data_IF_124937368916
#
_entry.id   IF_124937368916
#
_cell.length_a   1.000
_cell.length_b   1.000
_cell.length_c   1.000
_cell.angle_alpha   90.00
_cell.angle_beta   90.00
_cell.angle_gamma   90.00
#
_symmetry.space_group_name_H-M   'P 1'
#
loop_
_entity.id
_entity.type
_entity.pdbx_description
1 polymer ?
#
# COMPACT_ATOMS: atom_id res chain seq x y z
N UNK A 1 -10.27 14.37 6.98
CA UNK A 1 -11.32 14.93 6.25
C UNK A 1 -12.46 13.60 6.43
N UNK A 2 -13.47 13.66 6.04
CA UNK A 2 -14.48 12.86 6.21
C UNK A 2 -14.32 11.73 5.45
N UNK A 3 -14.30 10.54 5.76
CA UNK A 3 -14.49 9.23 5.17
C UNK A 3 -12.40 8.58 4.66
N UNK A 4 -11.94 9.31 5.45
CA UNK A 4 -10.62 8.64 5.79
C UNK A 4 -10.49 8.00 6.67
N UNK A 5 -10.24 6.56 6.72
CA UNK A 5 -9.88 5.47 7.77
C UNK A 5 -8.38 6.16 8.38
N UNK A 6 -7.67 6.76 9.55
CA UNK A 6 -6.88 6.81 10.22
C UNK A 6 -5.75 5.64 10.20
N UNK A 7 -4.61 6.15 9.68
CA UNK A 7 -3.60 5.25 9.52
C UNK A 7 -2.09 5.85 10.94
N UNK A 8 -2.77 5.30 12.20
CA UNK A 8 -2.32 6.00 13.14
C UNK A 8 -0.32 5.91 13.53
N UNK A 9 0.12 4.47 12.53
CA UNK A 9 1.60 4.11 12.45
C UNK A 9 1.86 5.22 11.61
N UNK A 10 1.88 5.50 10.35
CA UNK A 10 2.58 6.87 9.03
C UNK A 10 1.52 8.13 9.51
N UNK A 11 0.74 8.14 10.24
CA UNK A 11 0.25 9.63 10.98
C UNK A 11 1.00 10.35 11.92
N UNK A 12 1.55 9.43 13.20
CA UNK A 12 2.37 9.35 14.02
C UNK A 12 3.59 9.19 14.16
N UNK A 13 3.96 8.33 13.46
CA UNK A 13 5.45 8.25 13.51
C UNK A 13 5.75 7.81 12.11
N UNK A 14 5.94 8.85 11.14
CA UNK A 14 6.36 9.02 9.11
C UNK A 14 7.77 8.32 9.36
N UNK A 15 8.53 8.81 10.37
CA UNK A 15 10.15 8.49 10.21
C UNK A 15 9.91 6.68 10.84
N UNK A 16 9.62 6.58 11.52
CA UNK A 16 9.73 4.76 11.99
C UNK A 16 9.19 4.44 10.42
N UNK A 17 7.77 4.64 9.78
CA UNK A 17 7.00 3.97 9.02
C UNK A 17 7.96 4.41 7.68
N UNK A 18 9.00 4.98 7.53
CA UNK A 18 10.39 5.04 6.71
C UNK A 18 11.10 4.01 6.64
N UNK A 19 11.36 3.63 7.37
CA UNK A 19 12.28 2.05 8.27
C UNK A 19 11.36 1.05 7.60
N UNK A 20 10.04 0.83 8.23
CA UNK A 20 9.58 -0.34 7.60
C UNK A 20 8.99 -0.22 5.67
N UNK A 21 9.36 0.84 5.46
CA UNK A 21 9.12 1.18 4.11
C UNK A 21 10.57 0.64 2.97
N UNK A 22 11.44 0.87 3.74
CA UNK A 22 12.53 0.60 3.09
C UNK A 22 12.85 -1.41 3.81
N UNK A 23 12.69 -1.61 4.61
CA UNK A 23 12.70 -3.17 4.87
C UNK A 23 11.86 -4.04 4.34
N UNK A 24 10.57 -3.59 3.76
CA UNK A 24 9.52 -4.22 3.60
C UNK A 24 9.62 -4.72 1.57
N UNK A 25 9.62 -6.18 1.31
CA UNK A 25 9.84 -6.00 0.24
C UNK A 25 11.28 -5.48 -0.56
N UNK A 26 12.31 -6.19 -0.05
CA UNK A 26 13.56 -5.51 -0.16
C UNK A 26 14.28 -6.01 -1.83
N UNK A 27 13.38 -7.08 -2.11
CA UNK A 27 13.92 -7.98 -3.43
C UNK A 27 13.02 -7.38 -4.88
N UNK A 28 11.82 -6.54 -4.19
CA UNK A 28 10.98 -5.80 -5.42
C UNK A 28 10.06 -6.90 -5.94
N UNK A 29 9.23 -7.75 -5.27
CA UNK A 29 8.46 -8.92 -5.41
C UNK A 29 7.21 -8.59 -6.22
N UNK A 30 6.79 -7.11 -5.29
CA UNK A 30 5.55 -6.62 -5.70
C UNK A 30 5.40 -5.52 -7.19
N UNK A 31 6.03 -4.62 -7.37
CA UNK A 31 6.91 -4.01 -8.47
C UNK A 31 6.77 -5.04 -9.54
N UNK A 32 7.65 -5.88 -9.39
CA UNK A 32 7.81 -6.59 -10.58
C UNK A 32 6.69 -7.53 -11.11
N UNK A 33 5.99 -7.96 -10.05
CA UNK A 33 4.48 -8.93 -10.38
C UNK A 33 3.39 -7.86 -11.31
N UNK A 34 3.96 -6.78 -10.65
CA UNK A 34 2.83 -5.50 -11.51
C UNK A 34 3.02 -5.49 -12.71
N UNK A 35 4.38 -5.10 -12.70
CA UNK A 35 4.94 -5.08 -14.11
C UNK A 35 4.76 -6.24 -15.06
N UNK A 36 4.57 -7.36 -14.70
CA UNK A 36 4.24 -8.11 -15.72
C UNK A 36 3.02 -8.72 -16.27
N UNK A 37 1.91 -8.17 -15.14
CA UNK A 37 0.38 -7.85 -15.16
C UNK A 37 0.09 -6.99 -16.40
N UNK A 38 0.89 -5.76 -16.19
CA UNK A 38 1.06 -3.93 -16.51
C UNK A 38 1.93 -3.18 -16.53
N UNK A 39 2.83 -3.04 -17.36
CA UNK A 39 3.90 -2.22 -17.43
C UNK A 39 3.50 -1.31 -17.43
N UNK A 40 3.78 0.20 -16.68
CA UNK A 40 3.57 1.81 -16.42
C UNK A 40 4.68 2.70 -17.78
N UNK A 41 5.33 2.16 -18.13
CA UNK A 41 6.39 3.08 -19.08
C UNK A 41 5.71 3.87 -19.87
N UNK A 42 5.68 5.12 -20.03
CA UNK A 42 4.72 5.80 -21.05
C UNK A 42 3.64 5.64 -20.45
N UNK A 43 3.15 5.63 -19.19
CA UNK A 43 1.65 5.29 -18.88
C UNK A 43 1.15 6.54 -17.51
N UNK A 44 -0.02 7.10 -17.61
CA UNK A 44 0.20 7.67 -16.14
C UNK A 44 -0.76 7.04 -15.35
N UNK A 45 -0.33 7.12 -14.10
CA UNK A 45 -0.20 6.10 -13.26
C UNK A 45 -0.61 7.20 -11.62
N UNK A 46 -1.69 6.25 -10.96
CA UNK A 46 -2.47 7.33 -10.01
C UNK A 46 -1.91 6.21 -8.56
N UNK A 47 -1.01 6.91 -7.63
CA UNK A 47 -1.14 5.95 -6.29
C UNK A 47 -1.93 6.75 -5.54
N UNK A 48 -3.02 5.63 -4.68
CA UNK A 48 -4.03 6.06 -4.08
C UNK A 48 -3.32 5.44 -2.05
N UNK A 49 -3.21 6.43 -1.75
CA UNK A 49 -3.01 6.77 -0.12
C UNK A 49 -1.46 6.54 -0.24
N UNK A 50 -0.52 7.50 -1.26
CA UNK A 50 0.63 7.14 -1.03
C UNK A 50 1.52 7.93 -0.19
N UNK A 51 1.06 8.40 1.19
CA UNK A 51 2.13 8.36 2.58
C UNK A 51 2.99 9.24 2.29
N UNK A 52 4.35 9.42 2.43
CA UNK A 52 5.27 10.22 2.43
C UNK A 52 5.69 10.42 1.29
N UNK A 53 5.37 9.21 0.09
CA UNK A 53 5.52 9.30 -1.44
C UNK A 53 6.76 8.49 -1.48
N UNK A 54 6.74 7.37 -0.87
CA UNK A 54 8.07 6.38 -0.93
C UNK A 54 8.13 5.42 -2.10
N UNK A 55 7.22 5.71 -3.09
CA UNK A 55 6.68 4.93 -3.92
C UNK A 55 7.03 5.74 -5.12
N UNK A 56 6.57 7.02 -5.03
CA UNK A 56 6.53 7.99 -6.50
C UNK A 56 7.56 8.06 -7.27
N UNK A 57 8.66 8.03 -6.75
CA UNK A 57 10.23 7.93 -7.70
C UNK A 57 9.97 6.80 -7.97
N UNK A 58 9.85 5.79 -8.13
CA UNK A 58 10.36 4.71 -8.86
C UNK A 58 9.09 4.24 -9.66
N UNK A 59 7.86 4.86 -9.58
CA UNK A 59 6.62 5.17 -10.62
C UNK A 59 7.58 6.25 -11.89
N UNK A 60 8.03 7.17 -10.66
CA UNK A 60 8.49 8.63 -11.97
C UNK A 60 9.48 7.99 -12.59
N UNK A 61 10.00 7.23 -12.03
CA UNK A 61 11.64 6.81 -13.52
C UNK A 61 11.14 6.21 -14.84
N UNK A 62 9.79 5.65 -15.10
CA UNK A 62 9.41 5.12 -16.91
C UNK A 62 8.04 5.82 -16.93
N UNK A 63 7.21 6.32 -15.70
CA UNK A 63 5.99 6.97 -16.36
C UNK A 63 5.58 8.18 -17.02
N UNK A 64 4.72 7.99 -17.83
CA UNK A 64 4.47 9.77 -18.45
C UNK A 64 4.29 10.51 -17.63
N UNK A 65 3.73 10.26 -16.40
CA UNK A 65 2.80 11.17 -15.03
C UNK A 65 2.36 10.13 -14.30
N UNK A 66 2.36 10.36 -13.25
CA UNK A 66 2.48 10.44 -11.58
C UNK A 66 1.67 11.00 -10.94
N UNK A 67 0.30 10.99 -10.47
CA UNK A 67 -0.38 11.66 -9.47
C UNK A 67 -0.37 10.66 -8.24
N UNK A 68 0.07 11.10 -6.87
CA UNK A 68 0.50 10.79 -5.90
C UNK A 68 -0.97 11.56 -4.56
N UNK A 69 -1.97 10.16 -4.53
CA UNK A 69 -2.96 11.15 -3.31
C UNK A 69 -3.17 10.68 -2.34
N UNK A 70 -3.05 11.68 -0.88
CA UNK A 70 -2.66 11.66 0.29
C UNK A 70 -4.02 12.40 1.20
N UNK A 71 -4.81 11.70 1.94
CA UNK A 71 -5.30 12.56 2.84
C UNK A 71 -4.75 13.35 4.14
N UNK A 72 -3.97 12.58 4.71
CA UNK A 72 -2.93 13.18 5.56
C UNK A 72 -2.10 14.68 5.09
N UNK A 73 -2.23 15.53 5.46
CA UNK A 73 -1.59 16.99 5.45
C UNK A 73 -0.25 16.88 5.23
N UNK A 74 0.14 16.55 6.38
CA UNK A 74 1.29 15.69 6.95
C UNK A 74 2.07 15.81 6.00
N UNK A 75 1.65 14.16 5.69
CA UNK A 75 2.49 13.30 4.62
C UNK A 75 2.40 13.69 3.40
N UNK A 76 1.06 14.41 2.55
CA UNK A 76 0.66 15.05 1.28
C UNK A 76 2.12 16.00 1.51
N UNK A 77 2.48 16.55 2.35
CA UNK A 77 3.63 17.77 2.20
C UNK A 77 4.89 17.34 2.15
N UNK A 78 5.24 16.05 2.95
CA UNK A 78 6.66 15.38 3.17
C UNK A 78 6.50 14.37 1.61
N UNK A 79 5.36 13.38 1.23
CA UNK A 79 5.91 13.63 -0.36
C UNK A 79 5.79 14.39 -1.44
N UNK A 80 4.97 15.89 -1.50
CA UNK A 80 5.72 16.91 -2.09
C UNK A 80 7.13 16.87 -2.59
N UNK A 81 7.51 17.12 -1.07
CA UNK A 81 9.36 17.81 -1.28
C UNK A 81 9.97 16.67 -1.44
N UNK A 82 9.26 15.04 -1.30
CA UNK A 82 10.62 14.15 -1.97
C UNK A 82 10.88 14.54 -3.31
N UNK A 83 9.26 14.67 -3.56
CA UNK A 83 9.33 14.30 -5.17
C UNK A 83 9.36 15.81 -6.00
N UNK A 84 9.94 17.07 -5.62
CA UNK A 84 10.51 18.69 -5.78
C UNK A 84 10.63 18.16 -6.72
N UNK A 85 12.01 17.97 -7.20
CA UNK A 85 12.90 17.49 -8.52
C UNK A 85 12.29 16.67 -9.82
N UNK A 86 11.07 16.41 -9.52
CA UNK A 86 10.42 15.15 -10.34
C UNK A 86 9.43 15.64 -11.46
N UNK A 87 9.54 16.63 -12.24
CA UNK A 87 8.55 17.33 -13.31
C UNK A 87 7.16 16.67 -13.61
N UNK A 88 7.40 15.20 -13.28
CA UNK A 88 6.14 14.40 -14.25
C UNK A 88 5.16 14.21 -13.10
N UNK A 89 5.59 14.21 -11.61
CA UNK A 89 4.88 13.48 -10.67
C UNK A 89 4.02 14.97 -10.02
N UNK A 90 2.78 14.74 -9.51
CA UNK A 90 2.06 15.51 -8.74
C UNK A 90 1.39 14.99 -7.31
N UNK A 91 0.83 15.52 -6.16
CA UNK A 91 0.87 15.47 -5.30
C UNK A 91 -0.47 16.23 -4.47
N UNK A 92 -1.55 15.26 -4.45
CA UNK A 92 -2.67 16.06 -3.74
C UNK A 92 -3.38 15.83 -2.95
N UNK A 93 -3.89 16.77 -2.20
CA UNK A 93 -4.47 16.34 -0.83
C UNK A 93 -6.06 15.57 -1.15
N UNK A 94 -6.22 14.23 -1.05
CA UNK A 94 -7.59 14.00 -1.40
C UNK A 94 -7.75 12.77 -0.31
N UNK A 95 -8.67 11.83 -0.78
CA UNK A 95 -9.39 10.52 -0.36
C UNK A 95 -9.87 9.72 -1.18
N UNK A 96 -9.85 8.29 -1.09
CA UNK A 96 -10.32 7.67 -1.90
C UNK A 96 -11.63 8.14 -2.28
N UNK A 97 -12.34 7.99 -2.09
CA UNK A 97 -13.95 8.47 -2.35
C UNK A 97 -13.93 9.32 -2.64
N UNK A 98 -13.34 10.50 -3.08
CA UNK A 98 -13.63 11.52 -3.87
C UNK A 98 -11.99 11.89 -4.57
N UNK A 99 -11.58 11.09 -5.34
CA UNK A 99 -10.47 11.11 -6.17
C UNK A 99 -10.36 12.51 -6.89
N UNK A 100 -9.32 13.54 -6.17
CA UNK A 100 -8.94 14.85 -7.47
C UNK A 100 -8.42 14.59 -8.61
N UNK A 101 -8.82 13.38 -9.39
CA UNK A 101 -8.25 13.04 -10.79
C UNK A 101 -9.70 13.06 -12.02
N UNK A 102 -9.12 13.24 -13.02
CA UNK A 102 -9.75 13.59 -14.23
C UNK A 102 -10.46 12.12 -14.57
N UNK A 103 -11.90 12.17 -15.25
CA UNK A 103 -12.49 10.78 -15.45
C UNK A 103 -11.26 9.96 -16.68
N UNK A 104 -11.49 8.39 -16.23
CA UNK A 104 -10.71 7.95 -17.39
C UNK A 104 -8.88 8.69 -17.73
N UNK A 105 -8.72 9.30 -16.90
CA UNK A 105 -6.73 9.25 -17.33
C UNK A 105 -5.89 8.67 -16.23
N UNK A 106 -6.27 7.53 -16.36
CA UNK A 106 -5.27 6.96 -15.38
C UNK A 106 -5.21 5.19 -15.95
N UNK A 107 -3.73 5.09 -16.29
CA UNK A 107 -3.33 3.51 -16.96
C UNK A 107 -3.70 2.55 -16.03
N UNK A 108 -2.98 3.04 -14.61
CA UNK A 108 -2.03 2.20 -13.65
C UNK A 108 -2.36 2.98 -12.23
N UNK A 109 -3.34 2.13 -11.30
CA UNK A 109 -3.81 2.85 -9.96
C UNK A 109 -2.98 1.58 -9.20
N UNK A 110 -2.25 2.10 -8.32
CA UNK A 110 -1.82 1.32 -7.40
C UNK A 110 -2.41 2.03 -5.93
N UNK A 111 -2.85 0.66 -4.80
CA UNK A 111 -2.92 1.16 -3.59
C UNK A 111 -2.57 -0.14 -2.68
N UNK A 112 -1.59 0.48 -1.74
CA UNK A 112 -0.71 -0.26 -0.98
C UNK A 112 -1.04 0.11 0.48
N UNK A 113 -1.91 -0.91 1.26
CA UNK A 113 -2.24 -0.80 2.30
C UNK A 113 -3.25 0.56 2.80
N UNK A 114 -3.72 0.79 1.02
CA UNK A 114 -4.73 2.14 1.75
C UNK A 114 -6.10 1.71 2.06
N UNK A 115 -6.71 0.27 1.16
CA UNK A 115 -8.32 0.16 0.99
C UNK A 115 -8.69 -0.74 2.01
N UNK A 116 -7.74 -0.80 3.38
CA UNK A 116 -7.92 -1.86 4.47
C UNK A 116 -9.21 -2.95 4.56
N UNK A 117 -8.69 -3.98 3.70
CA UNK A 117 -9.33 -5.02 3.89
C UNK A 117 -10.37 -5.62 2.97
N UNK A 118 -10.71 -4.56 2.08
CA UNK A 118 -12.24 -4.43 0.76
C UNK A 118 -13.25 -3.47 1.72
N UNK A 119 -13.94 -4.45 2.38
CA UNK A 119 -15.64 -4.37 2.93
C UNK A 119 -15.15 -2.84 3.48
N UNK A 120 -16.45 -2.24 2.90
CA UNK A 120 -16.52 -0.73 3.16
C UNK A 120 -15.75 0.48 2.58
N UNK A 121 -14.42 -0.01 0.98
CA UNK A 121 -14.09 0.64 0.23
C UNK A 121 -14.83 0.70 -0.75
N UNK A 122 -16.19 0.59 -0.90
CA UNK A 122 -16.54 0.45 -2.21
C UNK A 122 -17.04 1.82 -2.55
N UNK A 123 -17.46 3.27 -2.02
CA UNK A 123 -16.99 4.42 -2.54
C UNK A 123 -16.09 4.56 -3.22
N UNK A 124 -14.60 4.46 -2.65
CA UNK A 124 -13.01 4.26 -3.32
C UNK A 124 -13.17 3.32 -4.70
N UNK A 125 -13.98 1.96 -4.53
CA UNK A 125 -13.90 1.29 -5.83
C UNK A 125 -15.28 2.23 -7.20
N UNK A 126 -15.70 2.51 -6.72
CA UNK A 126 -16.58 3.57 -7.72
C UNK A 126 -15.71 4.76 -8.42
N UNK A 127 -14.90 5.54 -7.37
CA UNK A 127 -13.71 6.43 -7.95
C UNK A 127 -12.76 6.21 -8.68
N UNK A 128 -12.44 4.71 -8.28
CA UNK A 128 -11.25 3.84 -9.69
C UNK A 128 -12.16 3.25 -10.80
N UNK A 129 -13.88 2.88 -10.85
CA UNK A 129 -14.30 3.03 -12.13
C UNK A 129 -14.43 4.47 -12.66
N UNK A 130 -14.29 5.10 -12.47
CA UNK A 130 -14.49 6.70 -12.76
C UNK A 130 -13.15 7.01 -13.49
N UNK A 131 -12.09 7.10 -12.92
CA UNK A 131 -10.58 7.02 -13.11
C UNK A 131 -9.88 6.73 -14.07
N UNK A 132 -10.53 5.22 -14.06
CA UNK A 132 -9.33 4.51 -15.04
C UNK A 132 -10.17 4.38 -16.18
N UNK A 133 -9.32 4.45 -17.33
CA UNK A 133 -9.33 4.41 -18.49
C UNK A 133 -9.54 3.25 -19.09
N UNK A 134 -9.81 3.13 -20.32
CA UNK A 134 -10.33 0.95 -20.52
C UNK A 134 -9.05 0.98 -21.07
N UNK A 135 -8.39 -0.28 -20.78
CA UNK A 135 -7.31 -1.22 -20.51
C UNK A 135 -6.67 -0.86 -19.53
N UNK A 136 -7.03 -0.01 -18.86
CA UNK A 136 -6.20 0.47 -17.50
C UNK A 136 -6.05 -0.94 -16.40
N UNK A 137 -5.30 -0.96 -15.48
CA UNK A 137 -5.18 -2.11 -14.50
C UNK A 137 -5.19 -1.54 -13.23
N UNK A 138 -6.27 -1.56 -12.11
CA UNK A 138 -5.98 -0.95 -10.79
C UNK A 138 -5.42 -2.47 -9.82
N UNK A 139 -4.23 -2.29 -9.09
CA UNK A 139 -3.37 -3.03 -8.33
C UNK A 139 -4.00 -2.10 -7.04
N UNK A 140 -4.60 -3.38 -5.90
CA UNK A 140 -4.49 -3.56 -4.51
C UNK A 140 -3.75 -4.47 -3.38
N UNK A 141 -3.21 -3.77 -2.87
CA UNK A 141 -1.95 -4.45 -1.98
C UNK A 141 -2.31 -4.51 -0.51
N UNK A 142 -2.65 -5.47 0.07
CA UNK A 142 -2.87 -6.27 1.04
C UNK A 142 -1.94 -7.39 2.26
N UNK A 143 -2.00 -7.46 3.16
CA UNK A 143 -1.70 -8.84 3.85
C UNK A 143 -2.38 -9.86 3.63
N UNK A 144 -1.47 -11.00 3.04
CA UNK A 144 -2.23 -12.41 3.17
C UNK A 144 -2.19 -12.85 4.51
N UNK A 145 -2.85 -12.98 5.92
CA UNK A 145 -2.65 -13.30 6.56
C UNK A 145 -3.13 -15.08 6.92
N UNK A 146 -3.12 -16.03 5.87
CA UNK A 146 -3.19 -17.28 5.61
C UNK A 146 -1.57 -17.59 5.71
N UNK A 147 -0.72 -17.13 5.35
CA UNK A 147 0.81 -17.90 5.11
C UNK A 147 1.80 -16.95 5.72
N UNK A 148 3.02 -17.31 5.70
CA UNK A 148 3.92 -16.47 6.22
C UNK A 148 4.24 -16.64 7.89
N UNK A 149 5.48 -16.24 8.81
CA UNK A 149 5.71 -16.01 9.45
C UNK A 149 4.71 -14.83 10.26
N UNK A 150 4.50 -13.54 9.46
CA UNK A 150 3.46 -12.66 10.22
C UNK A 150 2.80 -12.92 9.72
N UNK A 151 1.88 -13.82 9.20
CA UNK A 151 0.47 -14.07 9.36
C UNK A 151 -0.15 -14.22 10.19
N UNK A 152 -0.05 -14.71 11.57
CA UNK A 152 -0.08 -15.40 12.68
C UNK A 152 -0.17 -13.96 13.68
N UNK A 153 0.95 -13.13 13.71
CA UNK A 153 1.36 -12.21 14.57
C UNK A 153 0.06 -11.05 14.12
N UNK A 154 -0.16 -10.67 12.49
CA UNK A 154 -1.42 -9.91 12.03
C UNK A 154 -2.91 -10.29 12.17
N UNK A 155 -3.15 -11.78 12.56
CA UNK A 155 -3.99 -12.07 13.10
C UNK A 155 -4.81 -11.82 14.15
N UNK A 156 -3.35 -11.63 15.43
CA UNK A 156 -3.74 -11.58 16.86
C UNK A 156 -3.40 -9.82 16.87
N UNK A 157 -3.17 -9.46 15.82
CA UNK A 157 -3.29 -7.72 16.34
C UNK A 157 -4.88 -7.46 15.53
N UNK A 158 -5.30 -8.07 14.58
CA UNK A 158 -6.75 -7.93 13.94
C UNK A 158 -7.50 -9.14 13.37
N UNK A 159 -8.34 -9.66 15.11
CA UNK A 159 -8.48 -10.77 15.08
C UNK A 159 -10.17 -10.79 14.44
N UNK A 160 -10.34 -9.83 13.89
CA UNK A 160 -12.08 -9.71 13.30
C UNK A 160 -11.34 -9.93 11.75
N UNK A 161 -10.09 -10.08 11.20
CA UNK A 161 -9.59 -10.36 10.06
C UNK A 161 -10.56 -11.59 8.97
N UNK A 162 -10.98 -11.75 8.11
CA UNK A 162 -11.60 -13.12 7.73
C UNK A 162 -10.86 -12.98 6.21
N UNK A 163 -10.26 -13.66 5.79
CA UNK A 163 -9.46 -14.13 4.52
C UNK A 163 -10.40 -14.23 3.41
N UNK A 164 -11.37 -15.53 3.85
CA UNK A 164 -12.51 -16.09 3.18
C UNK A 164 -13.43 -14.66 2.94
N UNK A 165 -13.45 -13.57 3.73
CA UNK A 165 -14.92 -12.70 3.40
C UNK A 165 -13.83 -11.50 2.64
N UNK A 166 -12.68 -11.51 2.79
CA UNK A 166 -11.92 -10.38 2.26
C UNK A 166 -11.88 -10.98 0.00
N UNK A 167 -11.47 -12.15 0.51
CA UNK A 167 -11.68 -12.93 -0.76
C UNK A 167 -12.64 -13.10 -1.99
N UNK A 168 -13.63 -13.03 -1.06
CA UNK A 168 -15.31 -13.18 -1.84
C UNK A 168 -15.34 -11.77 -2.24
N UNK A 169 -15.32 -9.82 -1.28
CA UNK A 169 -15.38 -9.16 -1.19
C UNK A 169 -14.63 -8.40 -2.89
N UNK A 170 -12.88 -9.03 -2.40
CA UNK A 170 -12.55 -9.00 -4.00
C UNK A 170 -13.23 -9.60 -5.28
N UNK A 171 -13.34 -10.69 -5.17
CA UNK A 171 -14.24 -11.04 -6.13
C UNK A 171 -15.40 -10.79 -7.06
N UNK A 172 -16.32 -10.54 -5.70
CA UNK A 172 -17.71 -9.47 -6.38
C UNK A 172 -17.25 -8.23 -7.07
N UNK A 173 -16.29 -7.94 -6.41
CA UNK A 173 -15.84 -6.23 -7.34
C UNK A 173 -15.29 -6.53 -8.54
N UNK A 174 -14.45 -8.01 -9.20
CA UNK A 174 -13.70 -8.03 -10.56
C UNK A 174 -12.73 -8.49 -9.93
N UNK A 175 -11.58 -8.40 -9.01
CA UNK A 175 -10.50 -8.13 -8.91
C UNK A 175 -9.84 -9.79 -8.59
N UNK A 176 -8.75 -10.31 -8.97
CA UNK A 176 -8.09 -11.39 -9.12
C UNK A 176 -7.00 -11.45 -8.01
N UNK A 177 -6.50 -12.35 -7.22
CA UNK A 177 -5.84 -12.13 -6.31
C UNK A 177 -4.56 -12.92 -7.22
N UNK A 178 -3.71 -12.68 -6.36
CA UNK A 178 -2.08 -12.99 -6.57
C UNK A 178 -1.62 -12.93 -5.00
N UNK A 179 -1.23 -14.44 -4.72
CA UNK A 179 -0.62 -14.49 -3.33
C UNK A 179 1.09 -13.93 -3.21
N UNK A 180 1.99 -13.12 -2.94
CA UNK A 180 3.25 -12.86 -3.16
C UNK A 180 4.08 -13.32 -2.02
N UNK A 181 5.07 -13.83 -2.09
CA UNK A 181 6.02 -14.24 -1.02
C UNK A 181 6.76 -13.46 -1.20
N UNK A 182 7.10 -12.78 0.58
CA UNK A 182 8.57 -11.33 0.13
C UNK A 182 8.59 -11.69 1.69
N UNK A 183 9.43 -10.77 2.43
CA UNK A 183 9.71 -10.28 3.24
C UNK A 183 9.99 -8.80 4.07
N UNK A 184 10.46 -8.69 5.19
CA UNK A 184 10.95 -7.60 5.81
C UNK A 184 12.85 -8.10 6.45
N UNK A 185 13.44 -7.15 5.72
CA UNK A 185 15.15 -7.44 6.09
C UNK A 185 15.29 -5.74 6.59
N UNK A 186 15.89 -5.62 8.32
CA UNK A 186 16.13 -4.49 8.60
C UNK A 186 17.68 -4.65 9.07
N UNK A 187 18.53 -3.35 8.57
CA UNK A 187 19.48 -3.08 9.12
C UNK A 187 20.16 -3.18 10.74
N UNK A 188 19.21 -3.34 11.43
CA UNK A 188 19.71 -3.56 12.85
C UNK A 188 18.13 -3.85 13.79
N UNK A 189 18.71 -4.59 14.93
CA UNK A 189 17.39 -5.00 15.46
C UNK A 189 16.44 -3.70 16.26
N UNK A 190 17.25 -2.83 16.05
CA UNK A 190 16.25 -1.39 16.69
C UNK A 190 15.54 -1.42 15.75
N UNK A 191 16.37 -0.82 14.65
CA UNK A 191 14.92 -0.86 13.44
C UNK A 191 13.47 -1.94 13.32
N UNK A 192 13.89 -3.06 13.53
CA UNK A 192 12.49 -4.02 13.65
C UNK A 192 12.10 -3.57 14.42
N UNK A 193 12.56 -3.65 15.95
CA UNK A 193 11.70 -3.67 16.99
C UNK A 193 10.93 -1.92 16.97
N UNK A 194 11.79 -1.03 16.57
CA UNK A 194 10.69 0.24 16.45
C UNK A 194 9.50 0.22 15.46
N UNK A 195 9.40 -0.48 14.32
CA UNK A 195 8.79 -1.00 13.19
C UNK A 195 7.39 -1.56 13.84
N UNK A 196 7.78 -2.59 14.80
CA UNK A 196 6.80 -3.95 15.08
C UNK A 196 6.20 -3.41 16.18
N UNK A 197 6.83 -1.91 16.91
CA UNK A 197 5.84 -1.63 17.98
C UNK A 197 4.76 -0.32 16.99
N UNK A 198 5.17 -0.08 16.22
CA UNK A 198 4.55 1.00 15.47
C UNK A 198 2.93 0.44 14.72
N UNK A 199 3.62 -0.95 14.40
CA UNK A 199 2.29 -2.16 13.85
C UNK A 199 1.37 -2.74 14.90
N UNK A 200 1.92 -2.99 16.01
CA UNK A 200 1.20 -4.19 16.95
C UNK A 200 1.34 -3.24 18.71
N UNK A 201 -0.08 -3.73 19.17
CA UNK A 201 -0.22 -3.06 20.39
C UNK A 201 0.79 -3.69 21.11
N UNK A 202 1.03 -3.12 22.54
CA UNK A 202 2.33 -2.70 23.40
C UNK A 202 2.67 -4.16 23.68
N UNK A 203 1.74 -4.77 24.18
CA UNK A 203 2.06 -5.95 24.23
C UNK A 203 2.10 -7.11 23.44
N UNK A 204 1.40 -7.26 22.30
CA UNK A 204 2.03 -8.06 21.54
C UNK A 204 3.14 -7.74 20.36
N UNK A 205 4.03 -6.25 20.16
CA UNK A 205 4.86 -5.79 19.97
C UNK A 205 6.32 -6.53 20.73
N UNK A 206 5.73 -6.11 22.37
CA UNK A 206 7.33 -6.87 23.11
C UNK A 206 7.16 -7.97 23.24
N UNK A 207 6.04 -9.65 23.21
CA UNK A 207 5.59 -10.61 22.80
C UNK A 207 6.98 -11.21 21.15
N UNK A 208 6.32 -10.84 20.31
CA UNK A 208 6.83 -11.05 19.13
C UNK A 208 8.18 -10.59 19.02
N UNK A 209 8.93 -8.96 19.52
CA UNK A 209 10.11 -9.35 19.42
C UNK A 209 10.80 -9.43 20.30
N UNK A 210 10.53 -9.76 21.68
CA UNK A 210 11.44 -11.53 22.63
C UNK A 210 10.98 -12.89 22.00
N UNK A 211 9.96 -13.09 20.79
CA UNK A 211 9.82 -14.32 20.60
C UNK A 211 11.03 -14.48 19.03
N UNK A 212 10.68 -13.52 18.54
CA UNK A 212 11.77 -13.13 17.32
C UNK A 212 13.08 -12.66 17.63
N UNK A 213 14.26 -13.47 17.01
CA UNK A 213 15.76 -13.09 17.38
C UNK A 213 16.32 -12.09 16.05
N UNK A 214 15.80 -12.78 14.92
CA UNK A 214 16.11 -12.47 13.32
C UNK A 214 16.23 -10.94 12.91
N UNK A 215 16.62 -10.68 11.93
CA UNK A 215 16.62 -8.90 11.05
C UNK A 215 15.47 -9.39 10.06
N UNK A 216 14.91 -10.25 9.83
CA UNK A 216 14.20 -10.92 8.77
C UNK A 216 13.05 -11.31 8.87
N UNK A 217 11.61 -10.71 8.74
CA UNK A 217 10.13 -11.61 8.86
C UNK A 217 9.72 -11.77 7.44
N UNK A 218 9.92 -13.17 7.51
CA UNK A 218 9.05 -13.77 6.35
C UNK A 218 7.52 -13.11 6.45
N UNK A 219 6.98 -13.07 5.26
CA UNK A 219 5.96 -11.70 4.83
C UNK A 219 4.81 -12.14 3.43
N UNK A 220 3.61 -12.23 3.55
CA UNK A 220 3.30 -12.43 2.56
C UNK A 220 2.12 -11.35 2.21
N UNK A 221 2.11 -11.09 0.92
CA UNK A 221 0.78 -10.41 0.57
C UNK A 221 -0.44 -10.74 -0.53
N UNK A 222 -1.28 -10.20 -0.38
CA UNK A 222 -2.27 -10.23 -1.48
C UNK A 222 -2.09 -9.06 -2.97
N UNK A 223 -1.70 -9.51 -3.79
CA UNK A 223 -1.61 -8.41 -5.23
C UNK A 223 -3.17 -8.46 -5.90
N UNK A 224 -3.72 -7.76 -5.56
CA UNK A 224 -5.41 -7.49 -6.04
C UNK A 224 -4.88 -6.95 -7.39
N UNK A 225 -5.67 -7.57 -8.49
CA UNK A 225 -5.70 -6.76 -9.91
C UNK A 225 -7.09 -6.86 -10.28
N UNK A 226 -7.36 -5.56 -11.16
CA UNK A 226 -8.81 -5.65 -12.29
C UNK A 226 -8.46 -4.95 -13.33
N UNK A 227 -8.63 -5.36 -14.64
CA UNK A 227 -8.56 -4.53 -15.39
C UNK A 227 -10.23 -3.67 -16.19
N UNK A 228 -10.02 -3.14 -16.42
CA UNK A 228 -11.08 -1.54 -16.87
C UNK A 228 -11.54 -0.89 -18.02
#
# INVERSE_FOLDING_TARGET
MRGAIPSPNIWKHPDVYELENRAVDPDGVIPAAMRRMRDWAGEPVLDIGCGTGFHLPMFAATAASVIGVEPHRGNARQAARRVAGLSTVDVRVGVAQALPVADRSIAVAHARWSYFFGPGCEPGLRELERVMRRGGVAFIIDNDATRSFFGPWFRRQVPSYDPIEVERFWGRHGFSRQSLDMGWRFESRADLEAVVRIEFSPALADEFCAAHQGLEVDYAVNLWSRSY
#
